data_IF_467148978201
#
_entry.id   IF_467148978201
#
_cell.length_a   1.000
_cell.length_b   1.000
_cell.length_c   1.000
_cell.angle_alpha   90.00
_cell.angle_beta   90.00
_cell.angle_gamma   90.00
#
_symmetry.space_group_name_H-M   'P 1'
#
loop_
_entity.id
_entity.type
_entity.pdbx_description
1 polymer ?
#
# COMPACT_ATOMS: atom_id res chain seq x y z
N UNK A 1 -1.80 -0.23 -4.58
CA UNK A 1 -2.47 0.11 -5.65
C UNK A 1 -2.08 0.83 -6.61
N UNK A 2 -1.88 2.56 -6.09
CA UNK A 2 -1.81 3.87 -7.44
C UNK A 2 -0.41 3.91 -7.53
N UNK A 3 0.50 3.02 -7.17
CA UNK A 3 1.31 3.15 -7.88
C UNK A 3 2.21 2.25 -9.09
N UNK A 4 2.03 2.81 -10.83
CA UNK A 4 2.26 2.45 -11.78
C UNK A 4 3.30 2.02 -12.26
N UNK A 5 3.58 0.54 -12.14
CA UNK A 5 4.74 0.02 -12.59
C UNK A 5 4.61 -0.97 -14.23
N UNK A 6 5.55 -0.80 -14.95
CA UNK A 6 5.86 -1.30 -16.01
C UNK A 6 5.79 -2.87 -15.74
N UNK A 7 6.69 -3.49 -15.18
CA UNK A 7 7.06 -4.84 -14.84
C UNK A 7 5.39 -5.75 -14.93
N UNK A 8 5.58 -6.74 -15.58
CA UNK A 8 4.41 -7.97 -15.12
C UNK A 8 5.10 -8.94 -14.63
N UNK A 9 4.18 -9.99 -14.18
CA UNK A 9 4.92 -11.18 -13.33
C UNK A 9 5.41 -11.92 -14.34
N UNK A 10 6.00 -13.06 -14.05
CA UNK A 10 6.99 -14.18 -14.97
C UNK A 10 5.64 -14.56 -15.25
N UNK A 11 4.48 -15.00 -15.02
CA UNK A 11 3.45 -16.04 -15.42
C UNK A 11 2.55 -14.78 -15.43
N UNK A 12 1.96 -14.73 -16.85
CA UNK A 12 0.85 -13.90 -17.42
C UNK A 12 -0.47 -13.74 -17.40
N UNK A 13 -0.69 -15.41 -16.93
CA UNK A 13 -1.83 -15.82 -16.20
C UNK A 13 -2.13 -15.86 -14.70
N UNK A 14 -0.56 -15.63 -14.04
CA UNK A 14 -0.70 -15.27 -12.75
C UNK A 14 -1.37 -16.62 -11.83
N UNK A 15 -1.27 -17.80 -12.58
CA UNK A 15 -1.26 -19.09 -12.00
C UNK A 15 -0.83 -19.66 -10.93
N UNK A 16 0.74 -19.60 -11.24
CA UNK A 16 2.18 -20.22 -11.04
C UNK A 16 2.08 -19.44 -9.24
N UNK A 17 1.90 -20.35 -8.35
CA UNK A 17 2.31 -20.09 -7.21
C UNK A 17 3.94 -19.42 -6.85
N UNK A 18 4.98 -19.38 -7.42
CA UNK A 18 6.12 -19.26 -7.91
C UNK A 18 6.73 -18.72 -8.42
N UNK A 19 5.59 -17.77 -9.00
CA UNK A 19 5.82 -16.03 -9.88
C UNK A 19 6.32 -15.29 -9.31
N UNK A 20 7.44 -14.49 -9.86
CA UNK A 20 7.55 -13.13 -9.12
C UNK A 20 6.07 -12.22 -9.41
N UNK A 21 5.45 -11.88 -7.56
CA UNK A 21 4.22 -11.16 -7.78
C UNK A 21 4.38 -9.67 -8.21
N UNK A 22 3.46 -9.53 -9.29
CA UNK A 22 3.76 -7.63 -8.93
C UNK A 22 2.22 -6.99 -8.53
N UNK A 23 2.76 -6.37 -7.38
CA UNK A 23 1.13 -6.12 -6.63
C UNK A 23 0.29 -4.83 -7.68
N UNK A 24 0.35 -4.26 -8.52
CA UNK A 24 -0.26 -3.11 -9.01
C UNK A 24 -0.63 -4.06 -10.32
N UNK A 25 -2.13 -3.54 -10.69
CA UNK A 25 -2.59 -3.75 -11.96
C UNK A 25 -3.21 -2.37 -12.74
N UNK A 26 -2.50 -1.35 -12.61
CA UNK A 26 -2.37 -0.46 -13.14
C UNK A 26 -2.04 -0.56 -15.05
N UNK A 27 -2.37 0.15 -15.92
CA UNK A 27 -2.01 0.72 -16.78
C UNK A 27 -1.68 1.48 -17.40
N UNK A 28 -0.73 2.14 -18.08
CA UNK A 28 -0.08 3.25 -18.57
C UNK A 28 -0.98 4.77 -18.21
N UNK A 29 -2.10 4.14 -19.35
CA UNK A 29 -3.48 5.50 -19.81
C UNK A 29 -4.19 5.49 -18.72
N UNK A 30 -4.16 4.48 -17.30
CA UNK A 30 -4.91 4.31 -16.71
C UNK A 30 -5.82 5.90 -16.29
N UNK A 31 -7.10 5.89 -16.54
CA UNK A 31 -8.01 7.15 -15.66
C UNK A 31 -8.63 7.07 -15.02
N UNK A 32 -9.10 7.39 -13.62
CA UNK A 32 -9.94 7.01 -12.57
C UNK A 32 -11.48 6.60 -13.38
N UNK A 33 -12.28 6.10 -12.95
CA UNK A 33 -13.35 5.79 -13.56
C UNK A 33 -14.61 6.30 -12.64
N UNK A 34 -14.35 7.03 -11.51
CA UNK A 34 -15.19 8.29 -10.42
C UNK A 34 -14.32 9.80 -10.73
N UNK A 35 -15.44 10.73 -10.83
CA UNK A 35 -14.87 11.91 -10.81
C UNK A 35 -14.00 11.96 -9.19
N UNK A 36 -13.25 12.84 -9.18
CA UNK A 36 -12.42 13.04 -7.92
C UNK A 36 -13.14 13.44 -7.20
N UNK A 37 -14.24 14.39 -7.25
CA UNK A 37 -14.67 14.23 -6.37
C UNK A 37 -15.62 13.92 -5.72
N UNK A 38 -15.85 12.22 -6.31
CA UNK A 38 -16.07 11.28 -5.43
C UNK A 38 -15.23 10.52 -4.57
N UNK A 39 -13.70 10.72 -5.06
CA UNK A 39 -13.16 9.64 -4.48
C UNK A 39 -12.23 10.29 -3.26
N UNK A 40 -12.17 11.48 -2.99
CA UNK A 40 -11.42 12.10 -1.91
C UNK A 40 -12.49 11.23 -0.48
N UNK A 41 -11.36 11.87 0.36
CA UNK A 41 -11.48 11.59 2.14
C UNK A 41 -12.90 12.91 2.44
N UNK A 42 -13.82 12.21 3.34
CA UNK A 42 -14.70 13.11 3.89
C UNK A 42 -13.92 14.60 4.61
N UNK A 43 -12.30 14.36 5.11
CA UNK A 43 -11.93 15.49 5.78
C UNK A 43 -10.78 15.75 4.86
N UNK A 44 -10.74 15.44 3.91
CA UNK A 44 -9.18 15.58 2.70
C UNK A 44 -9.99 15.84 1.93
N UNK A 45 -10.68 16.61 0.93
CA UNK A 45 -11.44 16.92 -0.77
C UNK A 45 -10.15 16.69 -1.61
N UNK A 46 -10.46 15.97 -2.35
CA UNK A 46 -9.58 15.53 -3.94
C UNK A 46 -9.97 16.47 -4.67
N UNK A 47 -9.58 17.64 -4.65
CA UNK A 47 -9.70 18.89 -5.18
C UNK A 47 -8.46 19.24 -6.43
N UNK A 48 -9.07 19.83 -7.37
CA UNK A 48 -8.02 20.28 -8.69
C UNK A 48 -7.29 21.24 -7.92
N UNK A 49 -5.98 21.27 -8.18
CA UNK A 49 -5.11 22.48 -7.78
C UNK A 49 -4.00 23.17 -8.94
N UNK A 50 -4.63 24.22 -8.93
CA UNK A 50 -4.22 25.36 -10.15
C UNK A 50 -3.06 25.89 -10.02
N UNK A 51 -2.25 25.20 -8.67
CA UNK A 51 -0.95 26.65 -8.78
C UNK A 51 0.35 25.75 -8.84
N UNK A 52 -0.25 24.63 -8.60
CA UNK A 52 0.76 23.48 -8.97
C UNK A 52 0.98 22.72 -9.92
N UNK A 53 2.48 23.00 -10.33
CA UNK A 53 2.85 22.31 -12.02
C UNK A 53 2.53 20.79 -11.97
N UNK A 54 2.40 20.44 -12.78
CA UNK A 54 2.30 19.09 -13.28
C UNK A 54 1.62 18.63 -12.49
N UNK A 55 0.16 19.19 -12.01
CA UNK A 55 -0.94 18.52 -11.82
C UNK A 55 -1.48 17.93 -12.49
N UNK A 56 -2.66 17.18 -12.80
CA UNK A 56 -3.48 16.40 -13.46
C UNK A 56 -5.25 17.45 -13.55
N UNK A 57 -5.32 18.51 -14.53
CA UNK A 57 -6.55 19.32 -13.32
C UNK A 57 -8.00 18.55 -14.09
N UNK A 58 -7.89 17.63 -14.49
CA UNK A 58 -9.06 16.66 -15.10
C UNK A 58 -9.69 15.85 -13.79
N UNK A 59 -10.92 16.46 -14.09
CA UNK A 59 -12.14 15.49 -13.31
C UNK A 59 -11.78 13.90 -13.35
N UNK A 60 -11.62 13.73 -13.54
CA UNK A 60 -10.87 12.22 -14.29
C UNK A 60 -9.41 12.36 -14.54
N UNK A 61 -8.89 12.22 -13.48
CA UNK A 61 -7.70 12.14 -13.79
C UNK A 61 -6.34 11.15 -14.00
N UNK A 62 -5.69 11.25 -14.24
CA UNK A 62 -4.74 9.70 -14.04
C UNK A 62 -4.08 9.12 -13.13
N UNK A 63 -3.69 7.82 -13.15
CA UNK A 63 -3.40 7.20 -11.62
C UNK A 63 -2.46 7.98 -11.17
N UNK A 64 -1.33 8.62 -11.45
CA UNK A 64 -0.60 9.26 -10.88
C UNK A 64 -1.04 10.63 -10.21
N UNK A 65 -1.81 11.05 -10.58
CA UNK A 65 -2.49 12.34 -9.85
C UNK A 65 -3.27 11.64 -8.41
N UNK A 66 -4.02 10.49 -8.72
CA UNK A 66 -4.49 9.37 -7.59
C UNK A 66 -3.03 9.18 -6.78
N UNK A 67 -2.22 9.17 -7.10
CA UNK A 67 -1.17 8.55 -6.12
C UNK A 67 -0.47 10.00 -5.57
N UNK A 68 -0.21 10.90 -6.01
CA UNK A 68 0.04 12.53 -5.49
C UNK A 68 -1.01 12.98 -4.31
N UNK A 69 -2.07 12.78 -4.76
CA UNK A 69 -3.34 12.95 -3.78
C UNK A 69 -3.25 12.04 -1.91
N UNK A 70 -2.95 10.90 -2.41
CA UNK A 70 -2.37 10.37 -1.14
C UNK A 70 -0.90 10.34 -0.68
N UNK A 71 0.08 10.49 -1.27
CA UNK A 71 1.18 10.77 -0.65
C UNK A 71 1.19 12.44 0.43
N UNK A 72 0.31 13.05 -0.86
CA UNK A 72 -0.12 14.36 0.25
C UNK A 72 -0.62 13.97 1.43
N UNK A 73 -2.17 13.20 1.41
CA UNK A 73 -2.85 12.80 2.76
C UNK A 73 -1.75 12.44 3.99
N UNK A 74 -0.74 11.06 3.03
CA UNK A 74 0.20 10.81 4.44
C UNK A 74 1.34 11.77 4.66
N UNK A 75 1.63 12.78 4.16
CA UNK A 75 2.43 13.70 4.61
C UNK A 75 1.39 14.90 5.13
N UNK A 76 0.63 15.12 5.14
CA UNK A 76 -0.18 16.36 5.98
C UNK A 76 -0.80 15.60 6.98
N UNK A 77 -0.97 14.34 7.15
CA UNK A 77 -1.16 13.47 8.21
C UNK A 77 -0.17 12.49 9.19
N UNK A 78 1.06 12.79 8.50
CA UNK A 78 2.73 12.38 9.35
C UNK A 78 2.45 10.95 9.09
N UNK A 79 1.81 10.30 8.48
CA UNK A 79 1.27 8.58 8.15
C UNK A 79 2.78 8.08 8.06
N UNK A 80 3.82 8.64 7.54
CA UNK A 80 5.01 8.11 6.85
C UNK A 80 5.51 7.36 8.25
N UNK A 81 6.02 8.18 8.94
CA UNK A 81 6.63 7.94 10.46
C UNK A 81 5.97 6.41 11.36
N UNK A 82 4.89 6.19 10.96
CA UNK A 82 4.42 4.75 11.34
C UNK A 82 4.19 3.56 10.53
N UNK A 83 4.30 4.27 9.01
CA UNK A 83 4.83 2.73 8.06
C UNK A 83 6.14 2.41 8.15
N UNK A 84 6.98 0.73 8.14
CA UNK A 84 7.66 -0.02 7.90
C UNK A 84 7.53 -0.20 6.56
N UNK A 85 8.38 0.39 5.43
CA UNK A 85 8.40 -0.04 4.14
C UNK A 85 9.58 -1.37 4.10
N UNK A 86 8.84 -2.07 2.80
CA UNK A 86 10.31 -2.75 2.31
C UNK A 86 10.07 -4.28 3.92
N UNK A 87 8.66 -4.18 4.39
CA UNK A 87 8.03 -5.12 5.46
C UNK A 87 7.57 -5.95 5.06
N UNK A 88 7.34 -7.51 4.86
CA UNK A 88 6.27 -8.05 4.48
C UNK A 88 6.16 -9.05 5.92
N UNK A 89 4.52 -8.88 6.05
CA UNK A 89 4.12 -9.76 7.01
C UNK A 89 4.27 -10.90 6.42
N UNK A 90 4.71 -12.26 7.30
CA UNK A 90 4.62 -13.90 6.89
C UNK A 90 3.61 -14.71 7.43
N UNK A 91 3.31 -13.98 8.71
CA UNK A 91 2.43 -14.84 9.56
C UNK A 91 1.94 -13.63 10.77
N UNK A 92 0.43 -13.86 11.03
CA UNK A 92 -0.20 -13.85 12.08
C UNK A 92 -1.45 -14.74 13.07
N UNK A 93 -0.97 -14.71 13.97
CA UNK A 93 -1.63 -15.42 14.95
C UNK A 93 -1.84 -14.89 16.17
N UNK A 94 -2.97 -15.52 17.10
CA UNK A 94 -3.32 -15.53 18.53
C UNK A 94 -2.17 -15.70 19.53
N UNK A 95 -1.82 -14.88 20.26
CA UNK A 95 -1.11 -15.19 21.28
C UNK A 95 -1.78 -16.15 22.18
N UNK A 96 -1.39 -17.66 22.18
CA UNK A 96 -1.31 -18.30 23.18
C UNK A 96 -0.60 -17.98 24.81
N UNK A 97 -1.50 -17.36 25.41
CA UNK A 97 -0.71 -17.27 26.89
C UNK A 97 -1.86 -17.62 27.99
N UNK A 98 -1.47 -19.10 28.74
CA UNK A 98 -2.09 -19.38 29.61
C UNK A 98 -2.56 -18.64 30.66
N UNK A 99 -2.02 -17.15 30.66
CA UNK A 99 -2.02 -16.04 31.67
C UNK A 99 -3.80 -15.33 31.27
N UNK A 100 -4.00 -15.75 30.20
CA UNK A 100 -5.46 -14.92 29.82
C UNK A 100 -5.44 -13.59 28.99
N UNK A 101 -3.83 -13.50 29.41
CA UNK A 101 -4.21 -12.14 28.26
C UNK A 101 -3.86 -12.40 27.03
N UNK A 102 -5.01 -11.61 26.27
CA UNK A 102 -5.39 -11.48 24.88
C UNK A 102 -4.43 -10.90 24.28
N UNK A 103 -4.04 -11.15 22.87
CA UNK A 103 -3.24 -10.62 21.96
C UNK A 103 -2.78 -11.22 20.54
N UNK A 104 -2.43 -10.45 19.70
CA UNK A 104 -1.91 -11.19 18.11
C UNK A 104 -0.45 -11.21 18.06
N UNK A 105 0.58 -11.78 17.69
CA UNK A 105 1.42 -12.09 17.34
C UNK A 105 2.11 -11.70 15.69
N UNK A 106 2.41 -10.79 15.44
CA UNK A 106 2.61 -10.59 13.98
C UNK A 106 4.05 -10.79 13.53
N UNK A 107 4.36 -11.73 12.84
CA UNK A 107 5.64 -11.83 12.12
C UNK A 107 6.21 -11.08 11.11
N UNK A 108 7.03 -10.97 10.96
CA UNK A 108 7.13 -9.94 9.40
C UNK A 108 8.73 -9.94 9.25
N UNK A 109 9.22 -9.97 7.50
CA UNK A 109 10.59 -9.98 7.41
C UNK A 109 10.73 -8.61 6.60
N UNK A 110 11.58 -8.19 6.23
CA UNK A 110 12.57 -7.52 5.43
C UNK A 110 12.23 -8.26 3.83
N UNK A 111 12.32 -7.21 2.88
CA UNK A 111 12.23 -7.62 1.79
C UNK A 111 13.45 -6.59 0.75
N UNK A 112 14.90 -7.06 1.28
CA UNK A 112 15.46 -6.35 0.20
C UNK A 112 16.18 -7.75 -0.56
N UNK A 113 16.24 -6.84 -1.68
CA UNK A 113 16.57 -7.39 -3.31
C UNK A 113 17.13 -8.60 -3.27
N UNK A 114 18.26 -8.69 -2.62
CA UNK A 114 19.27 -10.09 -2.38
C UNK A 114 18.54 -11.01 -1.39
N UNK A 115 18.03 -11.79 -1.67
CA UNK A 115 17.41 -12.91 -0.83
C UNK A 115 18.29 -13.79 0.19
N UNK A 116 19.67 -12.93 1.19
CA UNK A 116 20.18 -13.74 1.36
C UNK A 116 19.71 -13.00 3.57
N UNK A 117 18.69 -14.30 3.56
CA UNK A 117 18.63 -14.86 5.33
C UNK A 117 18.08 -13.35 6.48
N UNK A 118 17.27 -12.44 5.73
CA UNK A 118 16.78 -11.40 6.79
C UNK A 118 16.53 -11.91 8.18
N UNK A 119 16.57 -11.55 9.14
CA UNK A 119 16.02 -11.99 10.45
C UNK A 119 14.58 -11.52 10.39
N UNK A 120 13.22 -12.69 10.33
CA UNK A 120 12.13 -12.59 10.81
C UNK A 120 12.08 -11.91 12.30
N UNK A 121 10.98 -10.70 11.78
CA UNK A 121 11.06 -10.03 13.39
C UNK A 121 9.23 -10.48 13.68
N UNK A 122 9.22 -10.33 15.39
CA UNK A 122 8.13 -11.22 16.06
C UNK A 122 7.86 -9.80 16.91
N UNK A 123 6.58 -9.62 16.79
CA UNK A 123 6.06 -8.25 17.55
C UNK A 123 4.47 -8.51 18.10
N UNK A 124 4.36 -8.29 19.84
CA UNK A 124 2.73 -8.58 19.92
C UNK A 124 1.99 -6.98 19.81
N UNK A 125 0.64 -7.69 19.53
CA UNK A 125 -0.31 -6.32 19.25
C UNK A 125 -1.53 -6.55 20.02
N UNK A 126 -2.13 -5.55 20.43
CA UNK A 126 -3.17 -5.77 21.38
C UNK A 126 -4.61 -6.08 20.30
N UNK A 127 -4.59 -5.36 18.85
CA UNK A 127 -5.48 -5.88 17.74
C UNK A 127 -4.32 -5.67 16.49
N UNK A 128 -5.44 -6.23 15.23
CA UNK A 128 -4.41 -6.24 14.27
C UNK A 128 -5.57 -5.94 13.03
N UNK A 129 -5.61 -5.12 12.00
CA UNK A 129 -6.41 -4.28 10.63
C UNK A 129 -5.73 -4.68 9.36
N UNK A 130 -6.55 -5.73 9.13
CA UNK A 130 -5.91 -5.74 7.36
C UNK A 130 -6.47 -4.96 6.37
N UNK A 131 -5.71 -4.46 5.79
CA UNK A 131 -5.83 -3.31 4.40
C UNK A 131 -5.85 -3.90 3.48
#
# INVERSE_FOLDING_TARGET
MWIYDAAVESDLLSLSPRRRVVHTSLYESLRTNLPRESMGFLDYPFLAREAEDGRDQRRFPGHGEVLRYLEDFARDFDLGRMIRFETEVSHVEMANDDSGGGGWTVRSRRVDGDGEGEEEMSEVYDGVVVC
#
